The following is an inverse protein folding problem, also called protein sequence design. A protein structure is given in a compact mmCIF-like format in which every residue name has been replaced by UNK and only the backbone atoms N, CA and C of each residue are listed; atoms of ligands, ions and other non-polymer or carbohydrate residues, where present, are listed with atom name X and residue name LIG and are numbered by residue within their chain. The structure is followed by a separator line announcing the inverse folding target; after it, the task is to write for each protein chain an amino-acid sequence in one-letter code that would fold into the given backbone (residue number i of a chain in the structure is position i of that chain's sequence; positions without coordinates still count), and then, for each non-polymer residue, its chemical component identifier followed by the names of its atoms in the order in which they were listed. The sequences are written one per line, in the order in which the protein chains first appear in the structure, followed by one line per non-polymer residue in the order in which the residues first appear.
data_IF_183390133337
#
_entry.id   IF_183390133337
#
_cell.length_a   1.000
_cell.length_b   1.000
_cell.length_c   1.000
_cell.angle_alpha   90.00
_cell.angle_beta   90.00
_cell.angle_gamma   90.00
#
_symmetry.space_group_name_H-M   'P 1'
#
loop_
_entity.id
_entity.type
_entity.pdbx_description
1 polymer ?
#
# COMPACT_ATOMS: atom_id res chain seq x y z
N UNK A 1 -2.69 -20.69 -18.19
CA UNK A 1 -1.79 -20.50 -17.73
C UNK A 1 -1.49 -19.33 -16.98
N UNK A 2 -0.63 -19.07 -15.43
CA UNK A 2 -0.16 -18.99 -14.95
C UNK A 2 0.68 -17.58 -15.23
N UNK A 3 1.84 -18.17 -15.80
CA UNK A 3 2.86 -17.23 -16.13
C UNK A 3 4.00 -16.84 -15.45
N UNK A 4 4.07 -17.36 -14.16
CA UNK A 4 4.50 -16.98 -13.04
C UNK A 4 5.95 -16.43 -12.99
N UNK A 5 6.92 -16.79 -13.77
CA UNK A 5 8.07 -16.11 -14.23
C UNK A 5 8.38 -14.89 -14.61
N UNK A 6 6.90 -14.81 -15.33
CA UNK A 6 6.89 -12.90 -15.93
C UNK A 6 6.10 -12.27 -15.29
N UNK A 7 5.21 -12.91 -14.63
CA UNK A 7 4.71 -11.90 -13.63
C UNK A 7 5.79 -11.96 -12.46
N UNK A 8 6.41 -12.26 -12.08
CA UNK A 8 7.39 -12.05 -11.34
C UNK A 8 8.57 -10.82 -12.23
N UNK A 9 8.86 -10.94 -12.76
CA UNK A 9 9.68 -10.53 -13.54
C UNK A 9 9.25 -8.58 -13.70
N UNK A 10 7.64 -8.81 -14.29
CA UNK A 10 6.61 -7.64 -14.21
C UNK A 10 6.59 -7.15 -12.77
N UNK A 11 6.54 -7.81 -11.93
CA UNK A 11 6.06 -7.09 -10.57
C UNK A 11 7.72 -6.33 -10.05
N UNK A 12 8.76 -6.96 -10.14
CA UNK A 12 9.78 -6.43 -10.23
C UNK A 12 10.17 -5.03 -11.05
N UNK A 13 9.50 -5.13 -12.41
CA UNK A 13 9.62 -3.80 -12.98
C UNK A 13 9.19 -2.43 -12.40
N UNK A 14 7.54 -2.92 -12.14
CA UNK A 14 7.01 -1.99 -11.64
C UNK A 14 7.01 -1.12 -10.23
N UNK A 15 7.69 -2.45 -9.06
CA UNK A 15 8.57 -1.61 -8.17
C UNK A 15 9.20 -0.29 -8.10
N UNK A 16 9.31 0.42 -6.90
CA UNK A 16 10.23 1.56 -6.96
C UNK A 16 11.60 0.99 -6.75
N UNK A 17 12.30 1.20 -7.65
CA UNK A 17 13.55 1.09 -7.53
C UNK A 17 14.65 1.13 -6.08
N UNK A 18 16.08 0.46 -5.50
CA UNK A 18 16.46 0.93 -4.36
C UNK A 18 16.88 1.75 -4.43
N UNK A 19 17.14 2.75 -5.40
CA UNK A 19 17.42 4.70 -5.58
C UNK A 19 16.26 5.21 -4.79
N UNK A 20 15.14 4.53 -5.19
CA UNK A 20 13.86 5.36 -4.79
C UNK A 20 13.52 5.08 -3.41
N UNK A 21 13.67 3.90 -3.08
CA UNK A 21 13.49 3.90 -1.65
C UNK A 21 14.86 4.18 -1.02
N UNK A 22 15.93 4.51 -1.20
CA UNK A 22 16.97 4.96 0.29
C UNK A 22 16.38 6.50 -0.50
N UNK A 23 16.00 7.06 -1.56
CA UNK A 23 15.47 8.33 -1.59
C UNK A 23 14.61 9.02 -0.41
N UNK A 24 13.28 7.98 -0.85
CA UNK A 24 12.00 8.29 0.45
C UNK A 24 12.37 8.11 1.55
N UNK A 25 13.69 7.32 1.89
CA UNK A 25 14.08 6.65 3.42
C UNK A 25 14.67 8.00 3.40
N UNK A 26 15.57 8.58 3.46
CA UNK A 26 16.86 9.60 3.55
C UNK A 26 15.41 11.19 3.59
N UNK A 27 14.50 11.32 2.98
CA UNK A 27 13.63 12.22 3.00
C UNK A 27 12.51 12.24 4.25
N UNK A 28 12.31 10.97 4.42
CA UNK A 28 11.80 10.44 6.00
C UNK A 28 12.18 11.03 7.42
N UNK A 29 13.61 10.58 7.10
CA UNK A 29 14.51 10.36 8.15
C UNK A 29 15.04 12.22 8.37
N UNK A 30 14.83 12.47 7.36
CA UNK A 30 15.99 14.20 7.44
C UNK A 30 14.11 15.11 8.44
N UNK A 31 13.11 14.60 7.62
CA UNK A 31 11.50 16.11 7.83
C UNK A 31 11.77 15.35 9.67
N UNK A 32 12.11 13.66 9.71
CA UNK A 32 11.84 13.40 11.11
C UNK A 32 12.66 13.80 12.02
N UNK A 33 13.89 14.33 11.80
CA UNK A 33 14.71 14.83 12.92
C UNK A 33 14.75 15.85 12.85
N UNK A 34 14.74 16.70 11.35
CA UNK A 34 14.03 18.03 11.84
C UNK A 34 12.57 18.33 12.78
N UNK A 35 12.05 17.71 12.62
CA UNK A 35 10.86 18.26 13.84
C UNK A 35 10.97 18.08 14.81
N UNK A 36 11.90 17.12 15.18
CA UNK A 36 12.32 16.82 16.92
C UNK A 36 13.18 17.45 17.77
N UNK A 37 14.40 18.29 16.40
CA UNK A 37 14.76 18.92 16.57
C UNK A 37 14.82 20.60 16.67
N UNK A 38 13.32 20.83 16.20
CA UNK A 38 12.84 21.92 16.10
C UNK A 38 12.35 22.39 18.14
N UNK A 39 12.57 23.83 17.73
CA UNK A 39 12.69 23.84 19.53
C UNK A 39 11.13 24.08 19.85
N UNK A 40 10.33 24.67 18.96
CA UNK A 40 8.73 24.62 19.13
C UNK A 40 8.28 23.39 19.01
N UNK A 41 8.62 22.61 17.55
CA UNK A 41 7.31 21.83 17.42
C UNK A 41 7.58 20.15 18.50
N UNK A 42 8.94 19.93 18.86
CA UNK A 42 9.64 19.14 19.90
C UNK A 42 8.54 18.89 20.87
N UNK A 43 8.48 20.13 21.64
CA UNK A 43 7.29 20.80 22.96
C UNK A 43 5.77 19.72 22.79
N UNK A 44 5.22 19.70 21.31
CA UNK A 44 4.20 19.57 21.04
C UNK A 44 3.65 17.83 20.11
N UNK A 45 4.90 17.36 19.87
CA UNK A 45 5.23 16.22 18.76
C UNK A 45 5.26 15.26 19.52
N UNK A 46 4.61 14.12 19.78
CA UNK A 46 4.55 12.79 20.61
C UNK A 46 5.50 11.75 19.55
N UNK A 47 4.74 11.77 18.17
CA UNK A 47 5.42 10.86 17.25
C UNK A 47 5.60 11.04 15.86
N UNK A 48 6.48 10.58 15.02
CA UNK A 48 6.21 11.00 13.65
C UNK A 48 6.20 9.11 13.14
N UNK A 49 6.02 8.82 12.16
CA UNK A 49 5.70 7.68 11.01
C UNK A 49 5.17 7.65 9.89
N UNK A 50 5.98 6.72 8.98
CA UNK A 50 5.87 6.74 7.60
C UNK A 50 4.31 6.28 7.51
N UNK A 51 3.41 6.63 6.55
CA UNK A 51 2.19 6.15 6.30
C UNK A 51 1.74 5.75 4.76
N UNK A 52 0.60 5.71 4.29
CA UNK A 52 0.80 5.92 2.60
C UNK A 52 1.03 4.84 2.02
N UNK A 53 1.36 4.41 0.68
CA UNK A 53 1.25 3.36 -0.23
C UNK A 53 2.52 3.55 -0.25
N UNK A 54 3.91 3.78 0.21
CA UNK A 54 5.42 3.05 0.19
C UNK A 54 5.06 2.51 2.09
N UNK A 55 4.24 2.84 3.16
CA UNK A 55 4.21 1.86 4.15
C UNK A 55 3.74 0.91 4.18
N UNK A 56 2.80 0.93 3.13
CA UNK A 56 1.64 -0.40 2.71
C UNK A 56 2.72 -1.36 2.08
N UNK A 57 2.97 -0.84 1.21
CA UNK A 57 4.15 -1.53 0.28
C UNK A 57 3.16 -1.52 -0.83
N UNK A 58 2.45 -0.91 -1.23
CA UNK A 58 1.42 -1.11 -2.51
C UNK A 58 1.70 0.21 -3.50
N UNK A 59 2.86 1.14 -3.21
CA UNK A 59 3.47 1.83 -4.38
C UNK A 59 3.87 1.48 -5.62
N UNK A 60 3.66 2.61 -6.59
CA UNK A 60 4.02 1.58 -8.00
C UNK A 60 5.31 2.28 -8.27
N UNK A 61 6.14 2.22 -9.26
CA UNK A 61 7.35 2.98 -9.98
C UNK A 61 6.54 4.14 -10.54
N UNK A 62 7.21 5.21 -9.92
CA UNK A 62 6.87 6.51 -10.64
C UNK A 62 7.02 6.50 -12.19
N UNK A 63 6.39 7.37 -13.41
CA UNK A 63 7.02 7.58 -14.42
C UNK A 63 6.88 8.98 -14.70
N UNK A 64 8.02 8.64 -15.46
CA UNK A 64 7.98 10.59 -15.99
C UNK A 64 9.23 11.43 -14.85
N UNK A 65 8.91 12.42 -14.98
CA UNK A 65 9.37 13.26 -13.82
C UNK A 65 9.08 13.00 -12.04
N UNK A 66 7.56 11.97 -12.27
CA UNK A 66 7.56 11.99 -10.92
C UNK A 66 8.09 11.04 -9.73
N UNK A 67 7.99 11.69 -8.64
CA UNK A 67 9.41 11.03 -7.64
C UNK A 67 7.93 10.01 -6.90
N UNK A 68 8.70 9.67 -6.11
CA UNK A 68 8.05 8.90 -4.48
C UNK A 68 7.36 9.96 -3.63
N UNK A 69 6.04 9.14 -3.05
CA UNK A 69 5.19 9.90 -2.61
C UNK A 69 5.59 9.94 -1.63
N UNK A 70 5.52 10.53 -0.06
CA UNK A 70 5.74 9.77 1.09
C UNK A 70 4.84 10.61 2.24
N UNK A 71 3.73 9.73 2.36
CA UNK A 71 3.05 10.09 3.57
C UNK A 71 4.06 10.10 5.21
N UNK A 72 4.37 11.43 5.73
CA UNK A 72 4.49 11.01 7.16
C UNK A 72 3.17 11.62 7.91
N UNK A 73 3.23 11.06 8.53
CA UNK A 73 2.11 11.18 10.11
C UNK A 73 2.82 12.11 11.24
N UNK A 74 2.65 12.88 11.46
CA UNK A 74 2.69 13.89 12.68
C UNK A 74 1.59 13.55 13.71
N UNK A 75 1.86 12.87 14.70
CA UNK A 75 1.07 12.34 16.10
C UNK A 75 1.22 13.92 17.18
N UNK A 76 0.54 14.51 17.43
CA UNK A 76 0.60 15.77 18.27
C UNK A 76 -0.27 15.79 19.65
N UNK A 77 -0.05 16.37 20.80
CA UNK A 77 -1.21 15.99 21.82
C UNK A 77 -1.34 17.47 21.72
N UNK A 78 -1.87 18.48 20.86
CA UNK A 78 -3.14 19.13 20.39
C UNK A 78 -4.43 19.40 20.88
N UNK A 79 -4.65 20.08 22.08
CA UNK A 79 -6.22 19.82 22.13
C UNK A 79 -6.95 20.29 20.75
N UNK A 80 -7.33 19.13 20.37
CA UNK A 80 -8.39 19.62 18.83
C UNK A 80 -9.77 20.49 19.20
N UNK A 81 -10.33 20.09 20.33
CA UNK A 81 -11.61 20.89 20.87
C UNK A 81 -11.18 22.31 21.17
N UNK A 82 -9.89 22.90 22.08
CA UNK A 82 -9.72 23.93 21.68
C UNK A 82 -8.50 25.11 20.80
N UNK A 83 -8.55 23.92 19.62
CA UNK A 83 -7.63 24.46 18.49
C UNK A 83 -8.37 24.24 17.04
N UNK A 84 -8.62 25.41 16.87
CA UNK A 84 -9.19 24.72 15.32
C UNK A 84 -8.25 25.08 14.14
N UNK A 85 -8.86 24.03 13.20
CA UNK A 85 -7.59 23.33 12.20
C UNK A 85 -6.69 24.04 11.60
N UNK A 86 -6.94 25.15 10.88
CA UNK A 86 -5.83 26.34 10.70
C UNK A 86 -5.25 26.75 11.92
N UNK A 87 -5.20 26.99 12.99
CA UNK A 87 -4.30 27.64 13.96
C UNK A 87 -3.48 26.29 14.47
N UNK A 88 -4.00 24.68 14.21
CA UNK A 88 -3.13 23.58 14.19
C UNK A 88 -1.98 23.47 13.38
N UNK A 89 -2.61 23.75 11.97
CA UNK A 89 -1.85 23.09 10.59
C UNK A 89 -0.46 24.95 11.18
N UNK A 90 -0.88 26.10 10.90
CA UNK A 90 -0.18 27.08 11.38
C UNK A 90 0.97 26.87 12.26
N UNK A 91 0.81 26.06 13.42
CA UNK A 91 2.12 25.52 14.28
C UNK A 91 3.43 25.32 13.42
N UNK A 92 3.15 24.72 12.22
CA UNK A 92 4.11 24.22 11.43
C UNK A 92 4.61 24.97 10.10
N UNK A 93 3.81 26.41 10.27
CA UNK A 93 4.69 26.94 9.26
C UNK A 93 5.82 27.81 9.13
N UNK A 94 6.38 27.94 10.36
CA UNK A 94 7.60 28.68 11.05
C UNK A 94 8.26 27.42 10.17
N UNK A 95 8.28 26.09 10.80
CA UNK A 95 9.00 25.24 10.40
C UNK A 95 9.40 24.92 9.24
N UNK A 96 8.22 24.76 8.65
CA UNK A 96 8.46 24.70 6.73
C UNK A 96 8.70 25.72 6.27
N UNK A 97 8.92 27.02 6.47
CA UNK A 97 9.67 28.64 6.10
C UNK A 97 10.95 28.35 6.36
N UNK A 98 11.24 27.52 7.40
CA UNK A 98 12.96 27.58 7.96
C UNK A 98 13.44 26.66 7.40
N UNK A 99 13.52 25.23 7.03
CA UNK A 99 13.94 23.95 6.16
C UNK A 99 13.35 23.93 5.09
N UNK A 100 12.35 24.45 4.12
CA UNK A 100 12.00 24.06 3.61
C UNK A 100 11.40 25.11 2.53
N UNK A 101 12.30 26.44 2.35
CA UNK A 101 11.51 27.70 1.49
C UNK A 101 11.66 27.47 0.32
N UNK A 102 10.64 27.84 -0.50
CA UNK A 102 9.92 27.82 -1.78
C UNK A 102 9.91 26.54 -2.22
N UNK A 103 9.86 25.32 -1.17
CA UNK A 103 9.38 23.76 -1.81
C UNK A 103 8.06 23.58 -1.04
N UNK A 104 7.47 24.25 -0.81
CA UNK A 104 6.30 23.81 0.30
C UNK A 104 4.98 24.37 -0.29
N UNK A 105 3.73 23.37 -0.19
CA UNK A 105 2.60 24.50 -0.33
C UNK A 105 1.15 23.76 0.62
N UNK A 106 0.91 24.64 1.42
CA UNK A 106 -0.09 24.03 2.30
C UNK A 106 -1.67 22.93 1.08
N UNK A 107 -2.16 22.06 1.55
CA UNK A 107 -2.96 21.38 1.42
C UNK A 107 -3.95 21.36 2.61
N UNK A 108 -5.52 21.24 2.37
CA UNK A 108 -6.45 20.44 2.96
C UNK A 108 -6.38 19.77 4.26
N UNK A 109 -5.40 18.94 4.53
CA UNK A 109 -5.09 18.36 5.73
C UNK A 109 -3.77 17.86 5.55
N UNK A 110 -2.69 18.50 5.28
CA UNK A 110 -1.38 18.48 5.10
C UNK A 110 -0.62 18.98 4.60
N UNK A 111 0.87 19.07 4.62
CA UNK A 111 1.34 20.28 3.65
C UNK A 111 2.16 19.40 2.79
N UNK A 112 2.31 19.38 1.39
CA UNK A 112 3.11 19.16 0.33
C UNK A 112 4.45 19.72 0.25
N UNK A 113 5.43 18.74 0.64
CA UNK A 113 7.01 19.09 -0.08
C UNK A 113 7.40 18.77 -0.53
N UNK A 114 7.82 19.45 -2.00
CA UNK A 114 8.39 19.05 -3.26
C UNK A 114 9.85 19.39 -2.90
N UNK A 115 10.90 17.68 -2.94
CA UNK A 115 12.18 17.97 -2.92
C UNK A 115 12.84 17.30 -4.54
N UNK A 116 13.94 17.81 -5.33
CA UNK A 116 14.21 17.28 -6.16
C UNK A 116 14.17 15.51 -6.53
N UNK A 117 14.15 14.70 -5.41
CA UNK A 117 14.04 13.34 -5.19
C UNK A 117 13.21 12.98 -4.37
N UNK A 118 12.02 13.10 -4.03
CA UNK A 118 10.99 13.02 -3.18
C UNK A 118 9.48 14.02 -2.91
N UNK A 119 8.35 13.61 -2.90
CA UNK A 119 7.58 14.67 -2.37
C UNK A 119 6.93 13.60 -1.23
N UNK A 120 7.34 14.19 -0.29
CA UNK A 120 6.29 14.37 1.20
C UNK A 120 4.93 14.98 1.70
N UNK A 121 4.29 14.47 1.62
CA UNK A 121 2.85 14.71 2.77
C UNK A 121 3.12 14.77 4.27
N UNK A 122 3.16 16.05 4.95
CA UNK A 122 3.48 16.10 6.02
C UNK A 122 2.12 16.22 6.87
N UNK A 123 1.46 15.07 7.43
CA UNK A 123 0.07 14.82 7.78
C UNK A 123 0.20 15.21 9.24
N UNK A 124 -0.52 16.34 9.67
CA UNK A 124 -0.61 16.79 11.45
C UNK A 124 -1.91 16.17 11.89
N UNK A 125 -1.86 15.37 12.76
CA UNK A 125 -3.08 14.89 13.76
C UNK A 125 -2.40 14.86 15.05
N UNK A 126 -3.96 15.19 16.10
CA UNK A 126 -3.99 15.21 17.51
C UNK A 126 -4.48 13.76 17.72
N UNK A 127 -3.88 13.42 19.24
CA UNK A 127 -4.38 12.60 19.81
C UNK A 127 -5.31 12.50 20.38
N UNK A 128 -6.27 11.40 20.97
CA UNK A 128 -7.41 11.58 21.74
C UNK A 128 -7.23 12.63 23.25
N UNK A 129 -8.35 13.19 23.36
CA UNK A 129 -8.25 14.09 24.50
C UNK A 129 -8.75 13.36 25.67
N UNK A 130 -9.20 12.45 26.13
CA UNK A 130 -9.88 11.31 27.16
C UNK A 130 -8.19 10.88 27.54
N UNK A 131 -7.86 10.93 28.75
CA UNK A 131 -6.30 10.81 29.50
C UNK A 131 -6.19 9.12 29.39
N UNK A 132 -7.25 8.05 29.24
CA UNK A 132 -6.86 6.95 28.96
C UNK A 132 -6.64 6.39 27.49
N UNK A 133 -7.16 6.93 26.90
CA UNK A 133 -7.34 6.71 25.22
C UNK A 133 -5.57 7.54 24.96
N UNK A 134 -5.34 8.55 25.35
CA UNK A 134 -3.97 9.35 25.38
C UNK A 134 -3.14 8.13 25.93
N UNK A 135 -3.26 7.96 27.09
CA UNK A 135 -1.79 7.24 27.33
C UNK A 135 -1.49 6.01 27.02
N UNK A 136 -2.65 5.25 26.42
CA UNK A 136 -2.79 3.80 25.30
C UNK A 136 -2.19 4.12 24.45
N UNK A 137 -1.93 5.16 23.45
CA UNK A 137 -2.12 5.65 22.03
C UNK A 137 -0.94 6.09 22.15
N UNK A 138 -0.08 6.98 23.13
CA UNK A 138 1.17 7.12 23.05
C UNK A 138 2.28 6.37 23.19
N UNK A 139 1.74 5.35 24.30
CA UNK A 139 2.57 3.83 24.48
C UNK A 139 2.69 3.30 23.03
N UNK A 140 1.67 2.90 22.33
CA UNK A 140 1.83 2.75 21.11
C UNK A 140 2.48 3.15 19.83
N UNK A 141 1.80 4.52 19.89
CA UNK A 141 3.02 5.51 18.92
C UNK A 141 4.48 5.80 19.26
N UNK A 142 4.78 5.39 20.52
CA UNK A 142 6.08 5.46 20.58
C UNK A 142 6.75 4.29 20.52
N UNK A 143 6.36 2.91 20.08
CA UNK A 143 6.81 1.69 19.78
C UNK A 143 7.50 1.25 18.44
N UNK A 144 8.53 0.99 18.44
CA UNK A 144 9.75 0.42 17.06
C UNK A 144 8.49 0.13 16.05
N UNK A 145 7.46 -0.79 16.37
CA UNK A 145 6.44 -0.54 14.73
C UNK A 145 5.59 0.25 14.59
N UNK A 146 5.61 1.29 15.03
CA UNK A 146 5.02 2.33 14.44
C UNK A 146 6.45 3.50 14.08
N UNK A 147 7.43 3.57 14.95
CA UNK A 147 8.17 4.33 14.34
C UNK A 147 9.48 3.90 13.31
N UNK A 148 9.47 2.81 13.28
CA UNK A 148 10.00 1.66 11.66
C UNK A 148 9.73 2.59 10.58
N UNK A 149 10.83 2.54 9.68
CA UNK A 149 10.82 3.13 8.23
C UNK A 149 11.00 1.97 7.64
N UNK A 150 10.72 0.59 7.90
CA UNK A 150 11.05 -0.45 6.77
C UNK A 150 9.25 -0.34 6.54
N UNK A 151 8.55 -0.80 5.18
CA UNK A 151 7.67 -1.31 4.62
C UNK A 151 7.42 -2.68 4.83
N UNK A 152 6.00 -3.11 4.62
CA UNK A 152 5.58 -4.14 4.92
C UNK A 152 6.05 -5.12 4.05
N UNK A 153 6.94 -4.84 3.06
CA UNK A 153 7.68 -6.25 1.84
C UNK A 153 9.48 -6.23 2.70
N UNK A 154 9.74 -5.23 3.48
CA UNK A 154 10.97 -4.97 4.06
C UNK A 154 11.11 -6.50 5.04
N UNK A 155 9.96 -5.97 5.57
CA UNK A 155 9.61 -6.55 6.98
C UNK A 155 8.43 -7.33 7.41
N UNK A 156 8.32 -8.58 7.17
CA UNK A 156 7.20 -9.44 6.73
C UNK A 156 6.51 -9.90 8.21
N UNK A 157 7.36 -9.78 8.71
CA UNK A 157 6.92 -10.29 10.69
C UNK A 157 6.20 -9.58 10.91
N UNK A 158 6.29 -8.16 10.37
CA UNK A 158 5.70 -6.54 11.39
C UNK A 158 4.57 -6.80 11.79
N UNK A 159 3.88 -6.39 13.07
CA UNK A 159 2.54 -6.66 14.09
C UNK A 159 3.20 -4.90 14.44
N UNK A 160 1.19 -4.78 14.34
CA UNK A 160 0.78 -3.42 15.52
C UNK A 160 0.94 -3.85 16.99
N UNK A 161 2.18 -3.82 17.10
CA UNK A 161 2.40 -4.41 19.06
C UNK A 161 3.66 -3.66 19.07
N UNK A 162 3.09 -3.28 20.75
CA UNK A 162 4.46 -2.33 21.58
C UNK A 162 5.97 -3.13 21.58
N UNK A 163 5.55 -4.51 21.67
CA UNK A 163 6.60 -5.45 21.64
C UNK A 163 7.73 -6.10 20.54
N UNK A 164 6.91 -5.48 19.50
CA UNK A 164 7.54 -6.16 17.96
C UNK A 164 8.83 -4.95 18.11
N UNK A 165 9.75 -5.73 17.81
CA UNK A 165 11.09 -4.92 17.08
C UNK A 165 11.46 -5.49 15.47
N UNK A 166 11.79 -4.21 14.80
CA UNK A 166 12.68 -4.87 13.58
C UNK A 166 13.69 -6.09 13.43
N UNK A 167 13.45 -6.94 12.62
CA UNK A 167 13.92 -8.14 12.65
C UNK A 167 15.41 -8.17 11.65
N UNK A 168 16.77 -8.04 11.39
CA UNK A 168 17.81 -7.68 11.02
C UNK A 168 17.98 -9.07 10.05
N UNK A 169 17.48 -9.85 9.06
CA UNK A 169 17.60 -10.96 8.38
C UNK A 169 16.79 -11.84 8.37
N UNK A 170 15.27 -11.62 9.13
CA UNK A 170 14.34 -12.58 9.17
C UNK A 170 14.56 -13.39 9.93
N UNK A 171 15.41 -13.71 10.80
CA UNK A 171 15.07 -14.89 12.17
C UNK A 171 13.88 -14.50 12.79
N UNK A 172 12.62 -15.18 12.53
CA UNK A 172 11.34 -14.84 12.81
C UNK A 172 11.37 -15.59 14.40
N UNK A 173 11.38 -14.32 15.44
CA UNK A 173 10.14 -14.12 16.64
C UNK A 173 9.10 -15.08 16.49
N UNK A 174 8.71 -16.10 17.70
CA UNK A 174 8.06 -16.23 17.84
C UNK A 174 6.31 -16.31 17.60
N UNK A 175 5.35 -16.90 17.00
CA UNK A 175 3.87 -16.15 16.24
C UNK A 175 3.75 -15.06 17.31
N UNK A 176 3.50 -13.47 16.61
CA UNK A 176 3.67 -12.54 17.33
C UNK A 176 2.22 -12.04 16.63
N UNK A 177 1.20 -12.03 17.67
CA UNK A 177 -0.11 -10.99 17.21
C UNK A 177 -0.37 -9.43 16.80
N UNK A 178 -0.98 -9.55 16.34
CA UNK A 178 -1.15 -7.64 16.35
C UNK A 178 -1.96 -7.35 18.04
N UNK A 179 -1.45 -6.34 18.40
CA UNK A 179 -1.98 -5.26 19.88
C UNK A 179 -3.71 -5.62 19.91
N UNK A 180 -3.95 -6.07 21.30
CA UNK A 180 -5.24 -6.54 21.24
C UNK A 180 -6.07 -4.97 20.66
N UNK A 181 -6.88 -5.17 20.05
CA UNK A 181 -7.82 -4.46 19.62
C UNK A 181 -8.35 -3.27 20.12
N UNK A 182 -9.16 -3.65 21.60
CA UNK A 182 -9.83 -3.06 22.25
C UNK A 182 -9.15 -1.93 23.17
N UNK A 183 -7.69 -1.54 22.98
CA UNK A 183 -7.29 -0.90 23.08
C UNK A 183 -6.52 0.44 22.89
N UNK A 184 -6.74 0.21 20.79
CA UNK A 184 -6.02 1.36 20.42
C UNK A 184 -7.13 1.47 19.28
N UNK A 185 -8.02 0.43 18.70
CA UNK A 185 -8.50 0.49 17.37
C UNK A 185 -10.09 1.43 17.59
N UNK A 186 -10.87 1.40 19.38
CA UNK A 186 -11.65 2.57 19.15
C UNK A 186 -11.54 3.71 19.51
N UNK A 187 -9.26 4.54 19.69
CA UNK A 187 -9.17 5.31 19.73
C UNK A 187 -8.17 6.51 18.52
N UNK A 188 -9.01 6.68 17.56
CA UNK A 188 -8.47 7.27 16.16
C UNK A 188 -7.70 8.29 16.85
N UNK A 189 -7.24 8.51 15.75
CA UNK A 189 -6.83 10.23 15.60
C UNK A 189 -7.89 11.01 15.04
N UNK A 190 -7.13 12.42 15.53
CA UNK A 190 -7.33 13.66 14.57
C UNK A 190 -6.91 14.31 13.63
N UNK A 191 -7.48 14.66 12.40
CA UNK A 191 -6.79 14.86 11.26
C UNK A 191 -7.31 16.34 11.27
N UNK A 192 -6.98 18.02 11.38
CA UNK A 192 -7.15 18.77 10.97
C UNK A 192 -7.56 18.81 9.44
N UNK A 193 -9.39 19.60 8.96
CA UNK A 193 -9.26 19.82 7.69
C UNK A 193 -9.43 21.19 7.31
N UNK A 194 -8.43 22.01 7.45
CA UNK A 194 -8.26 23.56 6.74
C UNK A 194 -9.35 23.69 5.99
N UNK A 195 -9.94 23.11 4.47
CA UNK A 195 -10.96 23.68 3.84
C UNK A 195 -12.17 23.26 4.42
N UNK A 196 -12.65 22.75 5.19
CA UNK A 196 -13.85 21.99 5.64
C UNK A 196 -13.89 23.21 7.18
N UNK A 197 -12.68 23.43 7.71
CA UNK A 197 -12.46 23.89 8.66
C UNK A 197 -13.09 23.05 9.98
N UNK A 198 -12.74 21.85 10.34
CA UNK A 198 -13.18 20.62 11.29
C UNK A 198 -12.16 19.65 11.12
N UNK A 199 -12.04 19.43 12.08
CA UNK A 199 -11.28 18.01 12.75
C UNK A 199 -12.45 16.44 12.63
N UNK A 200 -11.50 15.90 11.84
CA UNK A 200 -12.24 14.98 11.21
C UNK A 200 -11.10 13.55 11.92
N UNK A 201 -12.11 12.27 11.98
CA UNK A 201 -11.61 10.71 12.51
C UNK A 201 -10.52 10.10 11.80
N UNK A 202 -9.15 9.93 12.03
CA UNK A 202 -8.44 9.04 11.21
C UNK A 202 -7.58 7.72 11.33
N UNK A 203 -7.98 7.15 11.08
CA UNK A 203 -7.05 5.60 11.73
C UNK A 203 -5.55 5.00 10.82
N UNK A 204 -4.77 5.98 10.54
CA UNK A 204 -3.42 5.53 9.53
C UNK A 204 -2.77 3.87 10.01
N UNK A 205 -2.79 4.16 11.39
CA UNK A 205 -2.22 2.44 12.02
C UNK A 205 -3.28 1.25 11.64
N UNK A 206 -4.61 1.48 11.64
CA UNK A 206 -5.94 0.75 11.25
C UNK A 206 -5.30 0.34 9.87
N UNK A 207 -5.33 1.18 8.77
CA UNK A 207 -5.28 1.01 7.50
C UNK A 207 -3.76 0.00 7.15
N UNK A 208 -2.51 0.18 7.95
CA UNK A 208 -1.11 -0.34 7.85
C UNK A 208 -1.35 -1.86 8.28
N UNK A 209 -2.37 -1.80 9.50
CA UNK A 209 -2.29 -3.30 10.06
C UNK A 209 -3.70 -4.47 9.34
N UNK A 210 -4.54 -3.99 8.70
CA UNK A 210 -5.17 -4.46 7.85
C UNK A 210 -4.58 -4.92 6.76
N UNK A 211 -3.79 -3.68 5.90
CA UNK A 211 -3.29 -4.30 5.27
C UNK A 211 -2.36 -5.90 5.19
N UNK A 212 -1.16 -5.45 6.17
CA UNK A 212 -0.25 -6.77 6.47
C UNK A 212 -1.37 -7.94 6.97
N UNK A 213 -2.37 -7.70 7.50
CA UNK A 213 -3.12 -8.94 7.87
C UNK A 213 -3.67 -9.71 6.62
N UNK A 214 -4.15 -8.94 5.80
CA UNK A 214 -4.85 -8.90 4.84
C UNK A 214 -3.58 -9.37 3.38
N UNK A 215 -2.35 -8.97 3.70
CA UNK A 215 -1.32 -9.56 2.90
C UNK A 215 -0.88 -10.73 3.42
N UNK A 216 -0.84 -10.79 4.64
CA UNK A 216 -0.63 -12.87 5.07
C UNK A 216 -1.70 -13.09 5.04
N UNK A 217 -2.89 -13.13 4.79
CA UNK A 217 -4.55 -13.70 3.98
C UNK A 217 -4.52 -14.47 3.01
N UNK A 218 -3.58 -13.58 2.27
CA UNK A 218 -3.31 -14.02 0.74
C UNK A 218 -2.10 -14.44 0.01
N UNK A 219 -1.40 -15.17 1.17
CA UNK A 219 -0.49 -15.88 0.95
C UNK A 219 0.60 -14.92 0.40
N UNK A 220 0.92 -13.49 0.71
CA UNK A 220 1.70 -12.42 0.31
C UNK A 220 1.45 -11.63 -0.96
N UNK A 221 0.36 -11.98 -1.37
CA UNK A 221 -0.14 -11.82 -2.86
C UNK A 221 -1.38 -10.76 -2.81
N UNK A 222 -1.31 -9.86 -2.08
CA UNK A 222 -2.40 -8.85 -1.72
C UNK A 222 -1.82 -7.60 -2.46
N UNK A 223 -0.67 -7.37 -1.33
CA UNK A 223 0.08 -6.15 -1.89
C UNK A 223 1.02 -6.13 -3.46
N UNK A 224 0.98 -7.27 -4.21
CA UNK A 224 1.37 -7.46 -5.44
C UNK A 224 0.02 -7.12 -6.52
N UNK A 225 -0.94 -7.54 -5.89
CA UNK A 225 -2.38 -7.38 -7.09
C UNK A 225 -2.57 -5.99 -7.18
N UNK A 226 -2.63 -5.22 -5.62
CA UNK A 226 -2.58 -3.77 -5.35
C UNK A 226 -1.43 -3.36 -6.66
N UNK A 227 -0.37 -3.20 -6.87
CA UNK A 227 0.49 -2.82 -7.59
C UNK A 227 0.00 -3.23 -8.74
N UNK A 228 -0.26 -4.04 -9.29
CA UNK A 228 -0.54 -4.81 -11.05
C UNK A 228 -1.52 -3.99 -11.13
N UNK A 229 -2.77 -4.24 -10.46
CA UNK A 229 -4.23 -3.29 -10.71
C UNK A 229 -4.05 -1.98 -10.86
N UNK A 230 -3.25 -1.15 -9.87
CA UNK A 230 -2.97 0.43 -9.89
C UNK A 230 -1.72 0.58 -11.39
N UNK A 231 -0.80 -0.46 -11.83
CA UNK A 231 -0.37 -0.44 -12.89
C UNK A 231 -1.18 -0.14 -14.23
N UNK A 232 -1.93 -1.19 -14.32
CA UNK A 232 -2.87 -1.71 -14.93
C UNK A 232 -3.45 -0.37 -15.40
N UNK A 233 -4.33 0.84 -14.42
CA UNK A 233 -4.86 1.81 -14.07
C UNK A 233 -3.90 2.77 -15.33
N UNK A 234 -2.64 2.89 -14.56
CA UNK A 234 -1.83 3.65 -15.26
C UNK A 234 -1.26 3.47 -16.27
N UNK A 235 -1.27 2.39 -17.20
CA UNK A 235 -0.90 1.78 -18.44
C UNK A 235 -2.28 2.24 -19.50
N UNK A 236 -3.20 2.04 -19.11
CA UNK A 236 -4.52 2.22 -19.34
C UNK A 236 -5.55 3.77 -19.13
N UNK A 237 -4.91 4.84 -18.66
CA UNK A 237 -5.05 5.79 -18.49
C UNK A 237 -6.19 6.83 -19.79
N UNK A 238 -5.80 6.36 -20.61
CA UNK A 238 -6.26 7.29 -21.91
C UNK A 238 -7.70 6.17 -22.26
N UNK A 239 -8.11 5.12 -21.40
CA UNK A 239 -9.37 4.42 -21.53
C UNK A 239 -10.16 4.02 -19.99
N UNK A 240 -9.26 4.25 -18.83
CA UNK A 240 -9.86 4.21 -18.00
C UNK A 240 -9.99 5.34 -17.70
N UNK A 241 -10.77 5.93 -16.45
CA UNK A 241 -11.40 7.07 -15.53
C UNK A 241 -9.83 7.12 -14.74
N UNK A 242 -9.63 8.57 -14.09
CA UNK A 242 -9.14 9.05 -13.44
C UNK A 242 -9.23 8.56 -12.08
N UNK A 243 -10.54 8.43 -11.60
CA UNK A 243 -10.96 7.97 -10.62
C UNK A 243 -11.57 6.48 -10.86
N UNK A 244 -11.42 5.36 -9.58
CA UNK A 244 -10.83 5.59 -8.05
C UNK A 244 -9.39 6.22 -8.14
N UNK A 245 -9.10 6.48 -7.29
CA UNK A 245 -7.24 6.84 -6.88
C UNK A 245 -6.81 6.07 -6.22
N UNK A 246 -5.26 5.34 -5.85
CA UNK A 246 -4.61 4.48 -5.16
C UNK A 246 -5.22 3.92 -4.09
N UNK A 247 -5.55 4.85 -2.45
CA UNK A 247 -6.07 3.98 -1.97
C UNK A 247 -7.59 3.53 -1.87
N UNK A 248 -8.77 4.20 -2.40
CA UNK A 248 -9.95 3.71 -2.67
C UNK A 248 -9.68 2.35 -3.72
N UNK A 249 -8.86 2.55 -4.73
CA UNK A 249 -8.48 1.04 -5.65
C UNK A 249 -7.98 -0.06 -4.69
N UNK A 250 -7.20 0.36 -3.81
CA UNK A 250 -6.87 -1.02 -2.85
C UNK A 250 -7.61 -1.22 -2.05
N UNK A 251 -8.57 -0.61 -1.46
CA UNK A 251 -9.68 -0.96 -0.56
C UNK A 251 -10.70 -1.95 -1.44
N UNK A 252 -11.37 -1.34 -2.79
CA UNK A 252 -11.77 -2.25 -3.46
C UNK A 252 -11.54 -3.39 -3.61
N UNK A 253 -9.96 -3.94 -4.15
CA UNK A 253 -9.21 -4.88 -4.37
C UNK A 253 -9.44 -5.88 -2.97
N UNK A 254 -8.89 -4.82 -1.89
CA UNK A 254 -8.84 -5.76 -0.86
C UNK A 254 -10.44 -5.89 -0.24
N UNK A 255 -11.49 -5.59 -1.00
CA UNK A 255 -13.07 -6.27 -0.45
C UNK A 255 -13.01 -7.25 -0.90
N UNK A 256 -13.22 -7.24 -2.02
CA UNK A 256 -13.26 -8.41 -2.92
C UNK A 256 -12.51 -10.01 -2.94
N UNK A 257 -11.24 -9.29 -2.41
CA UNK A 257 -9.89 -10.63 -3.51
C UNK A 257 -10.00 -11.42 -2.21
N UNK A 258 -10.25 -12.78 -2.42
CA UNK A 258 -10.47 -14.09 -1.06
C UNK A 258 -8.66 -14.32 -0.81
N UNK A 259 -9.24 -14.88 -0.08
CA UNK A 259 -7.97 -15.32 1.40
C UNK A 259 -7.77 -16.49 0.68
N UNK A 260 -6.16 -16.75 0.75
CA UNK A 260 -5.54 -17.83 0.09
C UNK A 260 -4.98 -18.06 -1.13
N UNK A 261 -5.46 -16.84 -1.38
CA UNK A 261 -4.62 -16.75 -3.37
C UNK A 261 -3.89 -17.49 -3.40
N UNK A 262 -3.22 -18.01 -4.57
CA UNK A 262 -2.64 -18.92 -4.52
C UNK A 262 -1.40 -18.39 -5.82
N UNK A 263 -1.97 -17.20 -6.64
CA UNK A 263 -0.88 -16.84 -7.71
C UNK A 263 -1.45 -14.77 -7.66
N UNK A 264 -0.65 -14.47 -8.08
CA UNK A 264 -0.65 -13.17 -9.03
C UNK A 264 -2.43 -12.87 -9.94
N UNK A 265 -1.56 -14.00 -11.06
CA UNK A 265 -2.63 -14.01 -12.23
C UNK A 265 -3.88 -14.77 -11.64
N UNK A 266 -4.22 -15.62 -10.95
CA UNK A 266 -5.51 -16.03 -10.23
C UNK A 266 -5.92 -15.16 -9.44
N UNK A 267 -5.36 -14.38 -8.44
CA UNK A 267 -5.97 -13.00 -7.83
C UNK A 267 -6.06 -12.17 -8.63
N UNK A 268 -5.42 -11.48 -9.74
CA UNK A 268 -6.05 -10.52 -10.59
C UNK A 268 -7.34 -11.20 -11.33
N UNK A 269 -7.12 -12.03 -11.77
CA UNK A 269 -8.46 -12.42 -12.28
C UNK A 269 -9.91 -12.43 -11.40
N UNK A 270 -9.16 -13.03 -10.39
CA UNK A 270 -10.89 -13.07 -9.47
C UNK A 270 -10.66 -11.70 -9.08
N UNK A 271 -10.13 -10.78 -8.93
CA UNK A 271 -10.39 -9.39 -8.09
C UNK A 271 -11.65 -8.62 -9.10
N UNK A 272 -10.91 -8.64 -10.80
CA UNK A 272 -11.45 -8.30 -11.74
C UNK A 272 -12.77 -8.77 -11.71
N UNK A 273 -12.86 -9.76 -11.66
CA UNK A 273 -14.28 -10.40 -12.34
C UNK A 273 -14.75 -10.47 -10.57
N UNK A 274 -14.93 -10.80 -9.93
CA UNK A 274 -15.61 -10.01 -8.61
C UNK A 274 -15.54 -8.78 -8.02
N UNK A 275 -14.89 -7.28 -8.87
CA UNK A 275 -15.52 -6.66 -8.95
C UNK A 275 -16.94 -5.89 -10.16
N UNK A 276 -16.70 -6.29 -11.46
CA UNK A 276 -17.68 -6.79 -11.99
C UNK A 276 -19.08 -7.34 -12.20
N UNK A 277 -18.68 -8.25 -11.15
CA UNK A 277 -20.06 -9.24 -10.63
C UNK A 277 -20.74 -8.45 -9.41
N UNK A 278 -19.72 -8.15 -8.37
CA UNK A 278 -20.94 -7.93 -7.12
C UNK A 278 -21.36 -6.49 -7.29
N UNK A 279 -20.66 -5.58 -8.06
CA UNK A 279 -20.99 -4.34 -8.49
C UNK A 279 -21.94 -4.20 -9.96
N UNK A 280 -22.23 -4.68 -10.41
CA UNK A 280 -23.10 -4.87 -12.03
C UNK A 280 -24.52 -4.19 -11.53
N UNK A 281 -24.98 -4.49 -10.57
CA UNK A 281 -26.54 -3.61 -10.36
C UNK A 281 -25.86 -2.42 -9.92
N UNK A 282 -25.20 -1.80 -9.10
CA UNK A 282 -24.34 -0.08 -8.89
C UNK A 282 -24.06 0.33 -9.87
N UNK A 283 -23.31 -0.58 -10.72
CA UNK A 283 -22.97 0.53 -11.74
C UNK A 283 -23.70 1.07 -12.91
N UNK A 284 -25.13 0.00 -12.85
CA UNK A 284 -26.40 0.33 -13.81
C UNK A 284 -27.54 1.01 -13.37
N UNK A 285 -27.15 1.49 -12.02
CA UNK A 285 -28.35 2.44 -10.79
C UNK A 285 -27.60 3.49 -10.60
N UNK A 286 -26.06 3.77 -11.46
CA UNK A 286 -25.37 4.82 -10.78
C UNK A 286 -25.49 5.11 -9.31
N UNK A 287 -25.39 4.19 -8.67
CA UNK A 287 -24.91 4.29 -7.45
C UNK A 287 -23.55 3.33 -6.93
N UNK A 288 -22.39 4.66 -6.48
CA UNK A 288 -21.16 3.89 -5.89
C UNK A 288 -21.17 3.34 -4.46
N UNK A 289 -20.83 1.49 -4.62
CA UNK A 289 -20.52 1.27 -3.42
C UNK A 289 -20.34 1.77 -2.59
N UNK A 290 -20.84 2.05 -1.05
CA UNK A 290 -20.29 2.21 0.20
C UNK A 290 -19.35 1.47 1.02
N UNK A 291 -17.84 1.47 1.01
CA UNK A 291 -16.85 0.66 1.86
C UNK A 291 -16.08 1.70 2.58
N UNK A 292 -16.22 1.13 4.12
CA UNK A 292 -15.60 1.64 5.22
C UNK A 292 -14.49 1.88 5.33
N UNK A 293 -13.92 3.14 5.75
CA UNK A 293 -12.67 2.90 6.15
C UNK A 293 -12.43 2.20 7.76
N UNK A 294 -11.17 1.70 7.25
CA UNK A 294 -10.47 0.94 8.18
C UNK A 294 -9.87 1.63 9.47
N UNK A 295 -10.68 1.20 10.75
CA UNK A 295 -10.75 2.22 11.67
C UNK A 295 -11.58 3.08 12.12
N UNK A 296 -12.27 3.58 11.11
CA UNK A 296 -13.87 4.72 10.87
C UNK A 296 -14.37 4.22 10.20
N UNK A 297 -15.29 3.32 10.74
CA UNK A 297 -16.59 2.90 10.17
C UNK A 297 -17.56 3.87 9.60
N UNK A 298 -17.33 4.53 10.10
CA UNK A 298 -18.80 5.75 9.42
C UNK A 298 -17.85 6.82 8.13
N UNK A 299 -16.83 6.82 8.17
CA UNK A 299 -16.14 7.08 6.93
C UNK A 299 -16.10 6.24 5.72
N UNK A 300 -17.08 6.94 4.33
CA UNK A 300 -17.01 5.68 3.19
C UNK A 300 -15.58 6.19 2.35
N UNK A 301 -14.75 5.04 2.13
CA UNK A 301 -13.29 5.52 1.26
C UNK A 301 -14.18 6.02 0.06
N UNK A 302 -15.17 5.43 -0.81
CA UNK A 302 -15.41 5.83 -2.03
C UNK A 302 -16.22 7.05 -2.47
N UNK A 303 -16.26 7.94 -0.93
CA UNK A 303 -17.43 9.02 -0.78
C UNK A 303 -16.90 9.77 -2.23
N UNK A 304 -15.95 10.09 -2.56
CA UNK A 304 -15.16 11.11 -3.54
C UNK A 304 -14.96 10.93 -4.81
N UNK A 305 -15.69 9.55 -5.34
CA UNK A 305 -16.04 8.70 -6.21
C UNK A 305 -17.09 9.43 -7.02
N UNK A 306 -17.08 9.79 -7.77
CA UNK A 306 -18.68 10.48 -8.89
C UNK A 306 -19.31 8.91 -9.35
N UNK A 307 -20.55 8.96 -9.40
CA UNK A 307 -20.97 7.73 -9.72
C UNK A 307 -20.84 7.05 -11.69
N UNK A 308 -20.22 8.65 -12.44
CA UNK A 308 -20.09 8.91 -14.13
C UNK A 308 -18.76 8.23 -13.56
N UNK A 309 -17.42 8.17 -12.97
CA UNK A 309 -16.29 7.67 -12.90
C UNK A 309 -16.30 6.04 -12.60
N UNK A 310 -17.21 5.80 -11.42
CA UNK A 310 -17.16 4.62 -10.94
C UNK A 310 -17.81 3.99 -12.34
N UNK A 311 -19.03 4.10 -13.29
CA UNK A 311 -19.73 3.39 -14.05
C UNK A 311 -18.32 3.36 -15.38
N UNK A 312 -18.11 4.47 -15.22
CA UNK A 312 -16.65 4.13 -16.49
C UNK A 312 -15.78 3.22 -16.01
N UNK A 313 -15.16 3.26 -14.69
CA UNK A 313 -14.36 2.01 -13.93
C UNK A 313 -14.55 1.13 -14.23
N UNK A 314 -16.22 0.46 -13.78
CA UNK A 314 -16.70 -0.65 -13.81
C UNK A 314 -16.53 -1.51 -15.23
N UNK A 315 -17.05 -0.58 -15.95
CA UNK A 315 -16.94 -0.95 -17.59
C UNK A 315 -15.51 -1.36 -18.13
N UNK A 316 -14.65 -0.20 -17.53
CA UNK A 316 -13.62 -0.65 -17.79
C UNK A 316 -13.02 -2.43 -16.97
N UNK A 317 -13.09 -2.14 -16.32
CA UNK A 317 -12.76 -3.59 -15.72
C UNK A 317 -13.56 -4.46 -15.93
N UNK A 318 -14.85 -4.66 -16.90
CA UNK A 318 -15.50 -5.55 -16.98
C UNK A 318 -14.11 -6.15 -18.44
N UNK A 319 -13.95 -5.01 -18.98
CA UNK A 319 -13.64 -5.33 -20.24
C UNK A 319 -12.14 -6.14 -20.00
N UNK A 320 -10.97 -5.77 -18.84
CA UNK A 320 -9.77 -6.28 -17.93
C UNK A 320 -10.40 -7.74 -17.89
N UNK A 321 -11.62 -7.65 -17.22
CA UNK A 321 -11.82 -8.95 -16.56
C UNK A 321 -11.67 -10.04 -17.95
N UNK A 322 -12.19 -9.79 -18.73
CA UNK A 322 -12.05 -10.77 -19.70
C UNK A 322 -10.97 -11.04 -20.62
N UNK A 323 -10.09 -10.02 -20.70
CA UNK A 323 -9.16 -10.11 -21.43
C UNK A 323 -7.92 -11.47 -20.40
N UNK A 324 -8.14 -10.82 -19.26
CA UNK A 324 -7.45 -11.19 -18.29
C UNK A 324 -8.01 -13.05 -17.49
N UNK A 325 -8.82 -13.50 -18.29
CA UNK A 325 -9.51 -14.69 -17.82
C UNK A 325 -8.89 -15.14 -19.24
N UNK A 326 -9.33 -15.04 -20.05
CA UNK A 326 -8.94 -15.51 -21.78
C UNK A 326 -7.34 -16.02 -21.72
N UNK A 327 -6.72 -14.50 -21.20
CA UNK A 327 -5.18 -14.80 -20.57
C UNK A 327 -4.84 -16.20 -19.58
N UNK A 328 -5.46 -15.98 -18.56
CA UNK A 328 -5.04 -17.08 -17.52
C UNK A 328 -5.69 -18.42 -17.96
N UNK A 329 -6.63 -18.46 -18.81
CA UNK A 329 -7.15 -19.98 -19.31
C UNK A 329 -6.58 -20.52 -20.50
N UNK A 330 -5.70 -19.27 -21.43
CA UNK A 330 -4.81 -20.05 -22.17
C UNK A 330 -3.49 -20.74 -22.11
N UNK A 331 -4.02 -22.25 -22.88
CA UNK A 331 -3.26 -22.98 -23.23
C UNK A 331 -1.61 -22.69 -23.99
N UNK A 332 -1.37 -21.76 -24.36
CA UNK A 332 -0.67 -21.14 -25.74
C UNK A 332 -0.20 -19.82 -24.60
N UNK A 333 1.21 -20.25 -24.54
CA UNK A 333 2.09 -19.17 -23.66
C UNK A 333 2.27 -17.78 -24.03
N UNK A 334 2.53 -18.26 -25.34
CA UNK A 334 2.99 -16.53 -25.99
C UNK A 334 1.54 -15.67 -26.20
N UNK A 335 0.41 -16.36 -26.70
CA UNK A 335 -0.62 -16.10 -26.45
C UNK A 335 -1.69 -15.45 -25.09
N UNK A 336 -1.32 -16.25 -23.99
CA UNK A 336 -1.70 -16.16 -22.72
C UNK A 336 -0.41 -14.18 -22.37
N UNK A 337 1.35 -14.54 -22.64
CA UNK A 337 1.33 -13.50 -22.84
C UNK A 337 1.67 -12.37 -23.27
N UNK A 338 0.58 -12.11 -24.32
CA UNK A 338 0.64 -10.91 -25.79
C UNK A 338 -0.97 -10.98 -24.61
N UNK A 339 -1.89 -11.51 -24.29
CA UNK A 339 -3.05 -10.79 -23.32
C UNK A 339 -2.57 -10.16 -21.92
N UNK A 340 -2.11 -10.65 -21.31
CA UNK A 340 -1.39 -9.70 -20.44
C UNK A 340 -0.53 -8.84 -20.56
N UNK A 341 0.09 -8.83 -21.64
CA UNK A 341 1.15 -7.47 -22.54
C UNK A 341 0.26 -6.25 -22.63
N UNK A 342 -1.12 -6.64 -23.34
CA UNK A 342 -2.12 -5.59 -23.64
C UNK A 342 -2.31 -5.13 -22.61
N UNK A 343 -2.99 -5.71 -21.11
CA UNK A 343 -2.94 -5.31 -19.74
C UNK A 343 -2.23 -4.23 -19.45
N UNK A 344 -0.83 -4.93 -19.23
CA UNK A 344 0.08 -3.92 -18.53
C UNK A 344 0.81 -3.78 -19.20
N UNK A 345 1.18 -3.19 -20.18
CA UNK A 345 1.53 -2.75 -21.23
C UNK A 345 2.99 -3.73 -21.56
N UNK A 346 4.79 -2.69 -21.83
CA UNK A 346 5.81 -3.60 -22.70
C UNK A 346 6.37 -4.04 -21.24
N UNK A 347 5.89 -3.64 -19.93
CA UNK A 347 6.96 -4.04 -18.55
C UNK A 347 5.97 -5.50 -18.54
N UNK A 348 5.33 -5.62 -18.80
CA UNK A 348 4.86 -7.37 -18.94
C UNK A 348 5.80 -8.28 -19.88
N UNK A 349 6.80 -8.88 -19.63
CA UNK A 349 7.75 -9.50 -20.86
C UNK A 349 6.73 -10.57 -21.56
N UNK A 350 7.20 -10.96 -22.47
CA UNK A 350 6.68 -12.06 -23.29
C UNK A 350 7.60 -13.47 -22.56
N UNK A 351 6.80 -14.66 -22.61
CA UNK A 351 7.30 -15.95 -22.81
C UNK A 351 8.43 -16.07 -23.67
N UNK A 352 9.14 -16.60 -23.69
CA UNK A 352 10.09 -17.47 -24.72
C UNK A 352 9.68 -18.55 -25.80
N UNK A 353 10.07 -19.33 -26.82
CA UNK A 353 9.62 -20.71 -27.61
C UNK A 353 9.47 -21.49 -26.63
N UNK A 354 9.99 -22.05 -25.45
CA UNK A 354 9.92 -23.22 -24.22
C UNK A 354 9.55 -22.40 -23.11
N UNK A 355 8.60 -21.16 -23.21
CA UNK A 355 8.32 -20.72 -22.02
C UNK A 355 6.79 -20.95 -21.42
N UNK A 356 6.25 -20.75 -20.47
CA UNK A 356 5.20 -20.70 -19.77
C UNK A 356 5.60 -21.43 -18.48
N UNK A 357 4.54 -21.59 -17.92
CA UNK A 357 4.61 -22.82 -16.38
C UNK A 357 4.74 -23.94 -16.76
N UNK A 358 5.75 -24.25 -16.04
CA UNK A 358 6.43 -25.82 -16.27
C UNK A 358 5.28 -26.51 -16.02
N UNK A 359 4.46 -27.50 -16.52
CA UNK A 359 4.20 -28.67 -15.92
C UNK A 359 4.62 -29.00 -14.79
N UNK A 360 4.09 -29.55 -13.71
CA UNK A 360 4.26 -29.73 -12.21
C UNK A 360 4.53 -31.31 -12.93
N UNK A 361 6.44 -31.46 -12.81
CA UNK A 361 6.75 -33.30 -13.33
C UNK A 361 6.42 -33.94 -12.49
N UNK A 362 5.65 -34.97 -12.82
CA UNK A 362 5.29 -36.28 -12.01
C UNK A 362 6.83 -36.51 -11.61
N UNK A 363 6.81 -36.51 -9.69
CA UNK A 363 8.59 -37.15 -9.60
C UNK A 363 8.61 -38.54 -9.56
N UNK A 364 8.76 -39.09 -10.64
CA UNK A 364 9.14 -40.26 -10.62
C UNK A 364 10.19 -41.15 -9.93
N UNK A 365 10.11 -41.17 -8.50
CA UNK A 365 11.42 -41.54 -7.34
C UNK A 365 12.09 -42.52 -8.27
N UNK A 366 13.68 -42.36 -7.87
CA UNK A 366 14.57 -43.22 -8.89
C UNK A 366 14.41 -44.70 -8.56
N UNK A 367 14.41 -45.69 -9.61
CA UNK A 367 13.61 -47.16 -9.42
C UNK A 367 14.93 -47.88 -8.57
N UNK A 368 16.27 -47.05 -9.03
CA UNK A 368 17.03 -47.72 -8.04
C UNK A 368 18.44 -46.60 -7.63
N UNK A 369 19.26 -46.87 -6.43
CA UNK A 369 19.82 -46.14 -6.14
C UNK A 369 21.31 -45.58 -6.74
N UNK A 370 21.25 -44.48 -7.05
CA UNK A 370 22.84 -43.54 -8.01
C UNK A 370 24.21 -44.79 -7.83
N UNK A 371 24.43 -45.25 -8.67
CA UNK A 371 26.03 -45.69 -8.88
C UNK A 371 27.02 -45.15 -9.26
N UNK A 372 27.82 -44.40 -8.21
CA UNK A 372 29.02 -43.69 -7.94
C UNK A 372 29.48 -44.88 -9.56
N UNK A 373 29.84 -44.24 -10.48
CA UNK A 373 31.07 -44.26 -11.36
C UNK A 373 32.31 -44.21 -10.93
N UNK A 374 32.98 -45.56 -10.48
CA UNK A 374 34.67 -45.51 -10.03
C UNK A 374 35.27 -44.73 -11.53
N UNK A 375 35.76 -44.03 -11.33
CA UNK A 375 36.98 -43.36 -12.37
C UNK A 375 38.17 -43.72 -12.09
N UNK A 376 38.74 -44.49 -12.54
CA UNK A 376 40.37 -44.79 -12.18
C UNK A 376 41.37 -44.02 -12.04
N UNK A 377 41.20 -42.86 -11.62
CA UNK A 377 41.81 -41.68 -11.13
C UNK A 377 42.79 -41.56 -9.55
N UNK A 378 42.62 -43.21 -9.36
CA UNK A 378 43.81 -43.14 -8.29
C UNK A 378 44.07 -44.86 -7.95
N UNK A 379 44.52 -45.28 -8.74
CA UNK A 379 44.61 -46.89 -9.06
C UNK A 379 46.24 -46.73 -9.10
#
# INVERSE_FOLDING_TARGET
MELKAQFSEFLREIRPTDRQKESWKMGASTLRSRLSSDEELSKIVVATFLQGSIRRSTAIRPIGDKRPDVDIVVVTDIDYHATTPQKAMDKFVPFLERHYPGKWRPQGRSFGIELTYVDIDLVITALPTDPASRQAMEKLYRSQSVLTTDTLEEDASWRLNESWKPTPFGSQPLEMEDAPTGNWRPNPLFLPDRDVGNWGRTHPLAQIQWTAAKNRACNGHYVNLVRATKWWRQQNALVVPKYPKGYPLEHMIGHVLKNGTTSVATGFVQALESMRDDWRINAMIEQVPELPDHGVPEHNVLKRLSAEDFKAFHAAITIAAGLSREALDSDDARKSGELWQKLFGTKFPLPGPNGGDRKPGFFTSPSQPAEPKRTDRFA
#
